data_IF_476094254984
#
_entry.id   IF_476094254984
#
_cell.length_a   1.000
_cell.length_b   1.000
_cell.length_c   1.000
_cell.angle_alpha   90.00
_cell.angle_beta   90.00
_cell.angle_gamma   90.00
#
_symmetry.space_group_name_H-M   'P 1'
#
loop_
_entity.id
_entity.type
_entity.pdbx_description
1 polymer ?
#
# COMPACT_ATOMS: atom_id res chain seq x y z
N UNK A 1 -18.31 13.18 -19.25
CA UNK A 1 -17.55 13.20 -18.19
C UNK A 1 -16.20 12.95 -18.98
N UNK A 2 -14.81 14.02 -18.91
CA UNK A 2 -13.49 13.21 -19.74
C UNK A 2 -13.13 11.69 -18.81
N UNK A 3 -12.83 11.39 -19.64
CA UNK A 3 -11.96 9.96 -19.52
C UNK A 3 -10.47 10.14 -18.71
N UNK A 4 -10.48 9.98 -17.45
CA UNK A 4 -9.14 9.82 -16.66
C UNK A 4 -8.61 8.81 -16.47
N UNK A 5 -7.12 9.02 -17.09
CA UNK A 5 -6.20 7.54 -16.95
C UNK A 5 -4.91 7.33 -15.67
N UNK A 6 -5.02 6.74 -15.37
CA UNK A 6 -3.15 6.72 -14.79
C UNK A 6 -2.29 6.15 -16.02
N UNK A 7 -1.17 7.22 -15.67
CA UNK A 7 -0.27 7.39 -16.96
C UNK A 7 1.07 7.11 -16.46
N UNK A 8 1.43 6.98 -15.16
CA UNK A 8 2.46 6.52 -14.87
C UNK A 8 2.18 6.44 -13.31
N UNK A 9 3.45 5.52 -12.84
CA UNK A 9 3.21 5.06 -11.42
C UNK A 9 4.88 4.57 -11.04
N UNK A 10 4.75 5.22 -9.81
CA UNK A 10 5.87 4.75 -8.74
C UNK A 10 6.53 4.60 -7.28
N UNK A 11 6.54 3.78 -6.52
CA UNK A 11 6.60 3.94 -5.34
C UNK A 11 8.21 3.22 -4.76
N UNK A 12 8.11 3.86 -3.38
CA UNK A 12 9.17 3.26 -2.92
C UNK A 12 9.23 1.12 -2.10
N UNK A 13 9.83 1.17 -1.98
CA UNK A 13 10.28 -0.46 -1.21
C UNK A 13 8.95 -0.31 0.15
N UNK A 14 8.48 -1.53 0.34
CA UNK A 14 7.61 -1.21 1.97
C UNK A 14 8.38 -1.73 2.98
N UNK A 15 9.20 -1.13 3.30
CA UNK A 15 10.19 -1.42 4.43
C UNK A 15 9.62 -1.76 5.85
N UNK A 16 9.71 -2.62 6.99
CA UNK A 16 9.25 -2.93 7.84
C UNK A 16 9.47 -1.93 9.11
N UNK A 17 8.38 -1.27 9.77
CA UNK A 17 8.46 -0.63 10.75
C UNK A 17 9.38 -1.10 11.88
N UNK A 18 10.02 0.22 12.57
CA UNK A 18 10.70 0.03 13.79
C UNK A 18 11.96 -0.09 13.70
N UNK A 19 13.21 0.02 14.87
CA UNK A 19 15.08 -0.09 15.10
C UNK A 19 15.07 -0.90 13.35
N UNK A 20 14.71 -1.82 13.02
CA UNK A 20 15.34 -2.35 11.83
C UNK A 20 14.58 -1.95 10.91
N UNK A 21 14.15 -0.67 10.08
CA UNK A 21 13.48 -0.42 9.24
C UNK A 21 14.80 -0.08 8.28
N UNK A 22 14.71 -0.52 6.84
CA UNK A 22 15.65 0.48 6.13
C UNK A 22 15.39 1.86 5.99
N UNK A 23 14.00 1.80 6.22
CA UNK A 23 13.86 3.80 6.09
C UNK A 23 13.90 4.54 7.62
N UNK A 24 14.15 3.72 8.76
CA UNK A 24 14.55 4.19 9.73
C UNK A 24 15.05 5.73 9.90
N UNK A 25 15.87 5.91 9.37
CA UNK A 25 16.56 7.45 9.39
C UNK A 25 16.18 8.16 7.97
N UNK A 26 14.66 7.63 7.46
CA UNK A 26 14.60 8.66 6.32
C UNK A 26 13.23 9.15 6.74
N UNK A 27 12.98 10.33 6.45
CA UNK A 27 11.40 10.74 7.09
C UNK A 27 10.35 10.65 6.22
N UNK A 28 9.10 10.75 6.16
CA UNK A 28 8.03 10.53 5.65
C UNK A 28 7.77 11.17 4.25
N UNK A 29 7.83 12.69 5.01
CA UNK A 29 8.20 13.90 4.17
C UNK A 29 9.28 13.45 2.69
N UNK A 30 10.74 13.11 2.98
CA UNK A 30 11.35 12.79 2.36
C UNK A 30 10.90 11.32 1.62
N UNK A 31 10.46 10.69 2.45
CA UNK A 31 10.08 9.72 1.18
C UNK A 31 8.73 10.05 0.19
N UNK A 32 8.24 11.03 0.14
CA UNK A 32 7.20 11.49 -0.60
C UNK A 32 7.84 12.49 -1.61
N UNK A 33 8.95 13.02 -1.28
CA UNK A 33 9.60 13.95 -1.75
C UNK A 33 10.08 13.20 -3.09
N UNK A 34 11.21 12.22 -2.53
CA UNK A 34 11.54 10.79 -3.47
C UNK A 34 10.63 10.28 -4.17
N UNK A 35 9.20 10.06 -3.96
CA UNK A 35 8.29 9.63 -5.19
C UNK A 35 8.01 10.90 -5.82
N UNK A 36 7.88 12.11 -5.56
CA UNK A 36 7.30 12.83 -6.67
C UNK A 36 8.64 13.44 -7.58
N UNK A 37 9.93 13.03 -7.23
CA UNK A 37 10.98 13.84 -7.91
C UNK A 37 10.93 12.49 -9.08
N UNK A 38 10.80 11.21 -8.52
CA UNK A 38 10.71 9.67 -9.65
C UNK A 38 9.74 10.24 -10.73
N UNK A 39 8.56 10.70 -9.72
CA UNK A 39 7.18 10.38 -11.33
C UNK A 39 7.37 11.71 -12.53
N UNK A 40 7.96 12.91 -11.58
CA UNK A 40 8.34 14.28 -12.55
C UNK A 40 9.54 13.98 -13.61
N UNK A 41 10.42 12.90 -13.26
CA UNK A 41 11.62 12.64 -13.86
C UNK A 41 11.19 11.93 -15.09
N UNK A 42 10.24 10.80 -14.85
CA UNK A 42 9.60 10.14 -16.40
C UNK A 42 8.42 10.43 -16.83
N UNK A 43 7.84 11.27 -16.20
CA UNK A 43 7.31 12.64 -16.81
C UNK A 43 7.90 13.16 -17.96
N UNK A 44 9.30 13.42 -17.70
CA UNK A 44 10.17 14.98 -18.18
C UNK A 44 9.76 16.31 -17.81
N UNK A 45 8.90 15.92 -16.65
CA UNK A 45 8.87 17.23 -15.54
C UNK A 45 9.66 17.83 -14.65
N UNK A 46 11.20 17.79 -14.80
CA UNK A 46 11.97 18.14 -14.62
C UNK A 46 12.24 19.77 -13.99
N UNK A 47 11.72 20.31 -15.31
CA UNK A 47 11.76 21.61 -15.50
C UNK A 47 10.30 22.34 -14.33
N UNK A 48 10.86 23.31 -13.61
CA UNK A 48 9.47 24.22 -12.74
C UNK A 48 8.60 24.85 -13.54
N UNK A 49 8.96 25.77 -14.49
CA UNK A 49 8.30 26.06 -15.60
C UNK A 49 6.90 25.50 -16.82
N UNK A 50 7.79 23.91 -16.89
CA UNK A 50 6.65 23.01 -17.69
C UNK A 50 6.03 22.49 -16.05
N UNK A 51 5.97 22.34 -14.85
CA UNK A 51 5.72 21.78 -14.14
C UNK A 51 3.75 22.99 -13.74
N UNK A 52 4.46 24.11 -13.81
CA UNK A 52 3.73 25.26 -13.35
C UNK A 52 2.45 24.96 -14.38
N UNK A 53 3.01 25.07 -15.81
CA UNK A 53 1.90 24.65 -17.18
C UNK A 53 1.40 23.44 -17.15
N UNK A 54 1.71 22.30 -16.31
CA UNK A 54 0.91 21.40 -16.98
C UNK A 54 0.47 20.63 -15.48
N UNK A 55 1.24 20.11 -14.55
CA UNK A 55 0.34 19.81 -13.41
C UNK A 55 -0.42 20.72 -12.30
N UNK A 56 -1.69 20.51 -12.27
CA UNK A 56 -3.05 21.12 -11.72
C UNK A 56 -3.09 20.99 -10.29
N UNK A 57 -2.45 19.48 -9.95
CA UNK A 57 -2.43 19.58 -8.24
C UNK A 57 -2.10 18.56 -7.44
N UNK A 58 -1.63 18.49 -6.57
CA UNK A 58 -1.24 17.33 -5.68
C UNK A 58 -2.42 16.70 -4.42
N UNK A 59 -2.85 15.49 -4.97
CA UNK A 59 -3.65 15.28 -3.47
C UNK A 59 -3.09 14.16 -3.31
N UNK A 60 -2.36 14.25 -1.57
CA UNK A 60 -1.79 13.11 -1.47
C UNK A 60 -2.35 11.84 -0.14
N UNK A 61 -1.71 11.31 0.26
CA UNK A 61 -2.48 10.55 1.62
C UNK A 61 -1.16 10.15 2.35
N UNK A 62 -2.10 10.63 3.99
CA UNK A 62 -1.07 10.67 5.06
C UNK A 62 -2.15 10.24 6.36
N UNK A 63 -1.89 8.98 7.45
CA UNK A 63 -2.75 9.07 8.49
C UNK A 63 -1.95 9.56 9.66
N UNK A 64 -3.14 9.72 10.55
CA UNK A 64 -1.95 10.89 11.52
C UNK A 64 -1.26 12.24 11.30
N UNK A 65 -2.17 12.73 10.30
CA UNK A 65 -1.80 13.74 9.36
C UNK A 65 -1.08 15.06 10.47
N UNK A 66 -1.62 14.92 11.71
CA UNK A 66 -1.22 16.29 12.25
C UNK A 66 -0.61 15.91 13.28
N UNK A 67 0.26 14.83 13.11
CA UNK A 67 1.44 14.70 13.91
C UNK A 67 2.75 14.38 13.33
N UNK A 68 3.70 14.91 14.02
CA UNK A 68 5.39 15.08 13.48
C UNK A 68 5.23 15.62 11.74
N UNK A 69 6.08 14.84 11.67
CA UNK A 69 6.68 14.88 9.59
C UNK A 69 5.40 14.49 9.06
N UNK A 70 4.18 13.96 9.45
CA UNK A 70 3.33 13.12 8.52
C UNK A 70 2.29 15.04 9.05
N UNK A 71 2.47 15.39 9.61
CA UNK A 71 1.70 17.12 9.98
C UNK A 71 1.56 17.99 9.14
N UNK A 72 0.33 19.23 9.50
CA UNK A 72 0.28 19.95 8.35
C UNK A 72 -0.23 19.09 6.86
N UNK A 73 -0.03 20.35 5.50
CA UNK A 73 -0.24 19.44 4.35
C UNK A 73 0.85 18.61 3.95
N UNK A 74 0.45 17.72 3.88
CA UNK A 74 1.79 16.46 3.31
C UNK A 74 2.06 16.52 1.81
N UNK A 75 1.01 17.06 1.33
CA UNK A 75 0.87 16.59 -0.18
C UNK A 75 1.76 18.24 -0.64
N UNK A 76 1.56 19.44 -0.09
CA UNK A 76 1.90 20.45 -0.47
C UNK A 76 3.69 20.75 -0.14
N UNK A 77 3.73 20.26 1.04
CA UNK A 77 5.66 20.52 2.00
C UNK A 77 5.81 19.76 1.15
N UNK A 78 5.58 18.18 1.10
CA UNK A 78 6.89 17.24 0.23
C UNK A 78 6.92 17.55 -0.88
N UNK A 79 6.11 17.75 -1.82
CA UNK A 79 6.17 18.65 -3.25
C UNK A 79 6.88 20.05 -2.79
N UNK A 80 6.98 21.08 -2.06
CA UNK A 80 8.11 21.75 -1.80
C UNK A 80 9.34 21.41 -2.04
N UNK A 81 9.65 20.21 -0.63
CA UNK A 81 10.33 19.75 -0.85
C UNK A 81 11.37 18.55 -1.35
N UNK A 82 10.39 18.33 -2.54
CA UNK A 82 11.12 17.75 -3.91
C UNK A 82 11.53 18.41 -4.68
N UNK A 83 11.78 20.02 -4.21
CA UNK A 83 11.93 21.11 -4.87
C UNK A 83 10.84 21.49 -6.11
N UNK A 84 9.85 21.31 -6.12
CA UNK A 84 8.74 21.38 -6.71
C UNK A 84 8.15 22.75 -7.21
N UNK A 85 7.64 23.11 -8.28
CA UNK A 85 7.45 24.21 -8.26
C UNK A 85 6.14 24.98 -7.42
N UNK A 86 6.50 26.27 -7.10
CA UNK A 86 5.48 26.93 -6.22
C UNK A 86 4.14 26.80 -6.55
N UNK A 87 3.91 27.14 -7.94
CA UNK A 87 2.81 27.21 -8.78
C UNK A 87 1.35 26.16 -7.98
N UNK A 88 1.96 24.66 -8.50
CA UNK A 88 1.36 23.81 -7.81
C UNK A 88 1.04 23.49 -7.09
N UNK A 89 -0.46 23.48 -6.76
CA UNK A 89 -1.20 23.75 -4.97
C UNK A 89 -1.01 22.30 -4.75
N UNK A 90 -1.22 21.83 -3.72
CA UNK A 90 -1.26 20.39 -3.29
C UNK A 90 -2.29 20.51 -2.18
N UNK A 91 -3.31 19.15 -1.52
CA UNK A 91 -3.86 19.07 -0.43
C UNK A 91 -3.21 17.54 0.09
N UNK A 92 -4.03 16.86 1.30
CA UNK A 92 -3.73 15.96 2.24
C UNK A 92 -5.29 15.54 2.59
N UNK A 93 -5.28 14.01 2.44
CA UNK A 93 -6.39 13.16 2.61
C UNK A 93 -6.16 12.14 3.32
N UNK A 94 -7.09 11.70 4.15
CA UNK A 94 -7.02 10.77 5.17
C UNK A 94 -8.48 10.46 5.30
N UNK A 95 -8.46 8.47 5.23
CA UNK A 95 -9.29 7.42 5.16
C UNK A 95 -8.48 6.13 5.49
N UNK A 96 -7.42 6.46 6.50
CA UNK A 96 -6.86 4.70 7.10
C UNK A 96 -6.10 4.58 6.05
N UNK A 97 -6.74 2.85 5.63
CA UNK A 97 -5.46 2.61 5.00
C UNK A 97 -6.63 2.16 3.33
N UNK A 98 -7.74 3.20 3.47
CA UNK A 98 -8.06 3.47 1.97
C UNK A 98 -7.33 4.41 1.14
N UNK A 99 -6.84 5.45 2.22
CA UNK A 99 -6.39 6.86 2.00
C UNK A 99 -5.60 7.16 0.76
N UNK A 100 -4.91 6.43 0.32
CA UNK A 100 -4.26 6.21 -1.39
C UNK A 100 -4.90 5.90 -2.55
N UNK A 101 -5.87 5.06 -1.87
CA UNK A 101 -6.34 4.90 -3.16
C UNK A 101 -7.55 6.52 -3.28
N UNK A 102 -7.82 6.86 -2.16
CA UNK A 102 -9.05 7.59 -1.89
C UNK A 102 -8.33 9.13 -2.75
N UNK A 103 -7.24 9.12 -2.64
CA UNK A 103 -6.43 10.18 -3.12
C UNK A 103 -6.27 10.24 -4.85
N UNK A 104 -6.26 9.17 -4.82
CA UNK A 104 -6.05 8.81 -6.67
C UNK A 104 -7.55 9.18 -7.04
N UNK A 105 -8.73 8.36 -6.09
CA UNK A 105 -9.89 8.38 -6.67
C UNK A 105 -10.64 9.99 -6.54
N UNK A 106 -10.06 10.43 -5.77
CA UNK A 106 -10.61 11.85 -5.53
C UNK A 106 -10.03 13.22 -6.52
N UNK A 107 -8.63 12.85 -7.11
CA UNK A 107 -8.00 13.42 -8.03
C UNK A 107 -8.42 13.00 -9.58
N UNK A 108 -8.75 11.59 -9.91
CA UNK A 108 -9.95 11.72 -11.24
C UNK A 108 -10.92 12.19 -10.93
N UNK A 109 -11.89 12.19 -10.05
CA UNK A 109 -13.24 12.62 -9.67
C UNK A 109 -13.20 13.94 -10.42
N UNK A 110 -12.33 14.82 -9.82
CA UNK A 110 -12.38 16.33 -9.83
C UNK A 110 -11.82 16.62 -11.49
N UNK A 111 -11.17 15.61 -11.85
CA UNK A 111 -10.68 15.88 -13.41
C UNK A 111 -12.03 15.52 -14.29
N UNK A 112 -12.81 14.17 -14.07
CA UNK A 112 -13.90 13.85 -14.30
C UNK A 112 -14.82 14.72 -15.15
N UNK A 113 -15.18 15.66 -14.24
CA UNK A 113 -15.92 16.84 -14.45
C UNK A 113 -15.40 18.28 -15.03
N UNK A 114 -14.46 18.15 -15.50
CA UNK A 114 -13.51 19.30 -16.16
C UNK A 114 -13.33 20.28 -14.85
N UNK A 115 -13.33 20.05 -13.40
CA UNK A 115 -12.88 20.99 -12.62
C UNK A 115 -11.68 21.36 -11.88
N UNK A 116 -10.54 19.46 -12.38
CA UNK A 116 -9.44 19.61 -12.29
C UNK A 116 -8.56 19.71 -13.06
N UNK A 117 -8.50 20.32 -13.86
CA UNK A 117 -7.51 19.97 -14.88
C UNK A 117 -7.32 19.29 -15.73
N UNK A 118 -6.29 18.39 -16.11
CA UNK A 118 -5.67 17.39 -17.58
C UNK A 118 -4.32 16.63 -16.77
N UNK A 119 -3.41 17.14 -15.76
CA UNK A 119 -2.87 16.32 -15.11
C UNK A 119 -2.77 16.44 -13.48
N UNK A 120 -2.99 15.78 -12.87
CA UNK A 120 -2.76 15.41 -11.24
C UNK A 120 -1.54 14.56 -10.93
N UNK A 121 -1.04 14.63 -9.80
CA UNK A 121 -0.29 13.93 -8.86
C UNK A 121 -1.02 13.19 -7.70
N UNK A 122 -1.20 11.94 -7.51
CA UNK A 122 -1.86 11.31 -6.60
C UNK A 122 -1.40 9.97 -5.74
N UNK A 123 -1.25 9.88 -4.50
CA UNK A 123 -0.74 8.82 -3.75
C UNK A 123 -0.78 8.86 -2.57
N UNK A 124 0.25 8.26 -1.58
CA UNK A 124 -0.25 8.29 -0.26
C UNK A 124 1.53 7.96 0.34
N UNK A 125 1.79 8.23 1.79
CA UNK A 125 2.67 7.71 2.47
C UNK A 125 2.45 7.29 4.07
N UNK A 126 2.91 6.41 4.23
CA UNK A 126 2.58 5.98 5.91
C UNK A 126 4.48 5.84 6.32
N UNK A 127 4.73 6.78 7.72
CA UNK A 127 5.86 6.16 8.31
C UNK A 127 5.60 5.49 9.85
N UNK A 128 5.41 4.08 9.83
CA UNK A 128 4.24 3.70 11.04
C UNK A 128 6.05 3.21 12.11
N UNK A 129 7.42 3.70 11.71
CA UNK A 129 8.65 3.41 12.19
C UNK A 129 9.02 5.25 13.25
N UNK A 130 8.17 6.19 12.66
CA UNK A 130 8.00 7.41 13.82
C UNK A 130 6.82 7.46 14.03
N UNK A 131 6.25 6.97 13.40
CA UNK A 131 4.05 8.00 13.83
C UNK A 131 3.40 6.43 14.33
N UNK A 132 3.75 5.72 15.53
CA UNK A 132 2.99 4.95 16.05
C UNK A 132 1.37 5.21 15.47
N UNK A 133 0.78 3.78 14.94
CA UNK A 133 -1.00 3.90 15.55
C UNK A 133 -1.56 4.43 16.31
N UNK A 134 -2.54 5.66 16.01
CA UNK A 134 -2.92 6.30 17.39
C UNK A 134 -2.56 7.19 17.66
N UNK A 135 -1.25 7.40 17.03
CA UNK A 135 -0.69 9.17 17.74
C UNK A 135 -1.26 10.08 17.32
N UNK A 136 -1.07 10.92 18.58
CA UNK A 136 -1.69 12.12 18.46
C UNK A 136 -3.39 12.01 18.33
N UNK A 137 -4.16 10.49 18.53
CA UNK A 137 -5.23 10.87 18.84
C UNK A 137 -5.83 11.18 20.03
N UNK A 138 -6.95 12.26 19.85
CA UNK A 138 -8.01 12.11 21.16
C UNK A 138 -9.44 11.96 20.86
N UNK A 139 -9.67 10.60 21.70
CA UNK A 139 -10.96 10.33 21.31
C UNK A 139 -12.03 10.64 22.49
N UNK A 140 -13.40 11.20 21.77
CA UNK A 140 -14.20 11.89 22.21
C UNK A 140 -14.80 10.73 23.55
N UNK A 141 -15.14 11.09 24.86
CA UNK A 141 -14.98 10.44 25.93
C UNK A 141 -16.14 9.59 25.71
N UNK A 142 -17.58 10.12 24.99
CA UNK A 142 -18.85 9.40 24.66
C UNK A 142 -18.73 8.62 24.01
N UNK A 143 -17.81 8.49 22.96
CA UNK A 143 -17.97 7.45 22.09
C UNK A 143 -18.46 5.90 21.87
N UNK A 144 -17.33 5.41 23.48
CA UNK A 144 -18.00 4.43 24.00
C UNK A 144 -19.77 3.88 24.47
N UNK A 145 -20.30 4.98 24.37
CA UNK A 145 -22.03 4.51 24.53
C UNK A 145 -22.72 4.38 23.48
N UNK A 146 -21.27 4.74 21.95
CA UNK A 146 -21.86 4.07 20.75
C UNK A 146 -21.16 3.10 19.87
N UNK A 147 -19.89 2.92 20.48
CA UNK A 147 -19.32 1.39 19.58
C UNK A 147 -18.30 1.11 20.68
N UNK A 148 -18.01 -0.48 20.20
CA UNK A 148 -16.77 -0.70 21.11
C UNK A 148 -15.84 -0.24 21.02
N UNK A 149 -14.72 0.42 22.47
CA UNK A 149 -13.98 1.03 22.01
C UNK A 149 -12.73 0.17 21.56
N UNK A 150 -12.93 -1.18 21.98
CA UNK A 150 -11.44 -2.02 21.67
C UNK A 150 -11.65 -2.03 19.75
N UNK A 151 -13.02 -1.95 19.25
CA UNK A 151 -12.49 -1.71 17.67
C UNK A 151 -11.77 -0.67 17.11
N UNK A 152 -11.11 0.34 18.26
CA UNK A 152 -10.68 1.72 17.88
C UNK A 152 -8.72 0.11 17.33
N UNK A 153 -8.81 -0.51 18.14
CA UNK A 153 -7.68 -1.28 17.63
C UNK A 153 -8.01 -2.67 16.69
N UNK A 154 -7.39 -2.40 15.32
CA UNK A 154 -7.77 -3.04 14.43
C UNK A 154 -7.76 -4.73 14.87
N UNK A 155 -5.92 -5.12 15.84
CA UNK A 155 -6.58 -6.47 15.95
C UNK A 155 -7.40 -7.45 16.85
N UNK A 156 -7.55 -6.68 17.72
CA UNK A 156 -9.19 -6.83 18.29
C UNK A 156 -10.30 -7.51 17.21
N UNK A 157 -10.51 -6.43 16.53
CA UNK A 157 -11.19 -6.73 15.20
C UNK A 157 -11.21 -7.71 14.37
N UNK A 158 -9.79 -8.31 13.99
CA UNK A 158 -9.84 -9.04 12.93
C UNK A 158 -10.07 -10.65 14.53
N UNK A 159 -9.73 -10.65 16.09
CA UNK A 159 -10.38 -11.33 16.59
C UNK A 159 -11.53 -11.72 16.49
N UNK A 160 -12.27 -10.95 16.58
CA UNK A 160 -14.17 -10.80 16.65
C UNK A 160 -14.17 -10.94 15.34
N UNK A 161 -14.04 -11.21 13.75
CA UNK A 161 -14.06 -11.13 12.48
C UNK A 161 -13.72 -13.02 12.86
N UNK A 162 -12.38 -13.41 13.23
CA UNK A 162 -12.53 -14.67 13.15
C UNK A 162 -13.12 -15.44 14.41
N UNK A 163 -13.73 -15.01 15.33
CA UNK A 163 -14.59 -16.08 15.92
C UNK A 163 -16.23 -15.21 15.89
N UNK A 164 -16.56 -14.28 15.25
CA UNK A 164 -17.86 -14.13 14.96
C UNK A 164 -18.29 -15.14 13.83
N UNK A 165 -17.03 -15.76 12.52
CA UNK A 165 -17.39 -16.14 11.26
C UNK A 165 -16.81 -17.99 11.58
N UNK A 166 -16.41 -18.05 12.60
CA UNK A 166 -15.65 -19.05 12.58
C UNK A 166 -14.37 -19.67 11.71
N UNK A 167 -13.66 -18.56 11.43
CA UNK A 167 -12.60 -18.54 10.67
C UNK A 167 -11.33 -18.83 11.97
N UNK A 168 -10.74 -20.45 11.74
CA UNK A 168 -9.60 -21.17 12.50
C UNK A 168 -8.66 -20.60 12.02
N UNK A 169 -7.39 -21.01 13.42
CA UNK A 169 -6.11 -20.48 13.55
C UNK A 169 -5.26 -21.21 11.87
N UNK A 170 -5.81 -22.38 12.14
CA UNK A 170 -5.22 -23.03 10.93
C UNK A 170 -5.37 -22.33 9.57
N UNK A 171 -6.55 -22.24 9.18
CA UNK A 171 -7.07 -21.24 8.18
C UNK A 171 -6.32 -20.45 8.07
N UNK A 172 -6.16 -19.25 8.60
CA UNK A 172 -5.26 -18.24 8.80
C UNK A 172 -3.85 -18.01 8.59
N UNK A 173 -3.26 -19.37 9.39
CA UNK A 173 -1.81 -19.55 9.35
C UNK A 173 -1.47 -19.93 7.30
N UNK A 174 -2.49 -20.77 7.14
CA UNK A 174 -2.65 -21.90 5.30
C UNK A 174 -2.21 -20.16 4.69
N UNK A 175 -3.44 -19.36 4.89
CA UNK A 175 -3.16 -18.16 3.88
C UNK A 175 -2.22 -17.12 4.39
N UNK A 176 -1.53 -16.92 5.53
CA UNK A 176 -0.50 -16.39 5.69
C UNK A 176 0.92 -16.55 4.72
N UNK A 177 0.79 -17.93 4.77
CA UNK A 177 1.83 -18.77 4.11
C UNK A 177 1.25 -18.69 2.54
N UNK A 178 0.75 -18.90 1.70
CA UNK A 178 -0.18 -18.36 0.57
C UNK A 178 0.71 -16.88 0.34
N UNK A 179 0.61 -16.30 0.91
CA UNK A 179 0.70 -15.12 0.69
C UNK A 179 2.09 -14.74 0.35
N UNK A 180 3.14 -15.16 1.48
CA UNK A 180 4.66 -15.41 1.59
C UNK A 180 5.02 -15.97 0.30
N UNK A 181 4.45 -17.45 0.24
CA UNK A 181 4.84 -18.01 -1.09
C UNK A 181 4.89 -17.26 -2.51
N UNK A 182 3.17 -16.47 -3.00
CA UNK A 182 3.17 -15.83 -3.66
C UNK A 182 4.25 -14.74 -3.85
N UNK A 183 4.41 -14.06 -3.00
CA UNK A 183 5.76 -12.82 -2.72
C UNK A 183 6.92 -12.78 -3.02
N UNK A 184 6.80 -14.34 -2.54
CA UNK A 184 8.84 -14.42 -3.11
C UNK A 184 8.83 -15.24 -4.62
N UNK A 185 7.99 -16.03 -5.36
CA UNK A 185 7.79 -16.27 -6.64
C UNK A 185 7.59 -14.85 -7.43
N UNK A 186 6.79 -13.72 -7.29
CA UNK A 186 6.78 -12.41 -7.54
C UNK A 186 8.62 -12.10 -7.43
N UNK A 187 8.81 -11.85 -5.94
CA UNK A 187 10.20 -11.21 -6.31
C UNK A 187 11.39 -11.70 -6.58
N UNK A 188 11.41 -13.49 -7.24
CA UNK A 188 12.19 -13.81 -7.81
C UNK A 188 12.17 -13.20 -8.92
N UNK A 189 11.63 -12.99 -9.72
CA UNK A 189 11.15 -12.42 -10.96
C UNK A 189 11.12 -10.93 -11.30
N UNK A 190 11.45 -10.50 -10.23
CA UNK A 190 11.43 -8.86 -9.94
C UNK A 190 10.19 -8.09 -10.39
N UNK A 191 8.98 -8.63 -10.31
CA UNK A 191 7.59 -8.29 -10.83
C UNK A 191 7.23 -7.17 -10.74
N UNK A 192 7.36 -6.58 -9.47
CA UNK A 192 7.22 -4.94 -8.83
C UNK A 192 8.40 -4.31 -9.48
N UNK A 193 9.59 -4.71 -9.76
CA UNK A 193 10.91 -3.70 -9.70
C UNK A 193 10.84 -2.21 -10.31
N UNK A 194 10.07 -2.23 -11.67
CA UNK A 194 9.96 -1.58 -12.58
C UNK A 194 8.95 -0.34 -11.63
N UNK A 195 8.31 -0.17 -10.82
CA UNK A 195 7.79 0.75 -9.69
C UNK A 195 8.64 1.24 -8.76
N UNK A 196 9.55 0.14 -7.97
CA UNK A 196 10.52 0.33 -6.96
C UNK A 196 11.51 1.20 -7.48
N UNK A 197 11.20 2.98 -6.82
CA UNK A 197 12.41 3.63 -6.50
C UNK A 197 13.54 2.75 -6.30
N UNK A 198 14.80 2.94 -6.62
CA UNK A 198 15.99 2.53 -5.67
C UNK A 198 16.34 3.62 -4.87
N UNK A 199 16.28 3.10 -3.42
CA UNK A 199 16.88 4.41 -2.61
C UNK A 199 17.98 4.21 -1.49
N UNK A 200 19.13 5.26 -1.69
CA UNK A 200 20.30 4.48 -1.27
C UNK A 200 20.19 5.61 0.65
N UNK A 201 20.32 3.99 1.18
CA UNK A 201 19.98 4.78 2.80
C UNK A 201 21.12 3.84 3.65
N UNK A 202 20.94 4.62 4.99
CA UNK A 202 22.33 4.77 5.79
C UNK A 202 21.31 3.57 6.84
N UNK A 203 21.83 2.54 6.99
CA UNK A 203 21.33 1.27 7.95
C UNK A 203 22.01 0.89 9.02
N UNK A 204 21.43 0.31 10.15
CA UNK A 204 22.97 -0.30 11.51
C UNK A 204 23.11 -1.95 9.73
N UNK A 205 24.71 -2.06 10.47
CA UNK A 205 25.18 -3.20 9.93
C UNK A 205 24.49 -4.89 10.32
N UNK A 206 24.21 -4.28 11.82
CA UNK A 206 23.27 -5.65 12.16
C UNK A 206 21.87 -6.04 11.52
N UNK A 207 21.43 -4.74 11.04
CA UNK A 207 20.41 -5.19 10.44
C UNK A 207 20.47 -5.79 8.65
N UNK A 208 21.35 -5.31 7.79
CA UNK A 208 21.68 -5.88 6.75
C UNK A 208 21.81 -7.76 6.83
N UNK A 209 22.70 -8.15 7.87
CA UNK A 209 22.80 -9.44 8.16
C UNK A 209 21.92 -10.28 8.56
N UNK A 210 20.40 -9.46 8.96
CA UNK A 210 19.22 -10.11 9.53
C UNK A 210 18.16 -10.17 8.54
N UNK A 211 18.25 -9.30 7.53
CA UNK A 211 17.21 -8.82 6.85
C UNK A 211 17.57 -9.40 5.01
N UNK A 212 18.70 -9.85 5.07
CA UNK A 212 18.55 -10.48 3.44
C UNK A 212 17.64 -11.65 3.10
N UNK A 213 16.78 -11.55 2.48
CA UNK A 213 15.65 -11.64 1.90
C UNK A 213 15.80 -13.10 0.66
N UNK A 214 17.51 -12.97 0.31
CA UNK A 214 17.60 -13.63 -1.01
C UNK A 214 18.68 -13.77 -0.96
N UNK A 215 19.68 -14.79 -0.93
CA UNK A 215 21.19 -14.91 -1.60
C UNK A 215 21.39 -15.35 -2.69
N UNK A 216 20.44 -15.75 -3.35
CA UNK A 216 20.48 -16.37 -5.37
C UNK A 216 20.07 -15.56 -6.08
N UNK A 217 19.09 -14.78 -6.08
CA UNK A 217 18.67 -14.03 -7.53
C UNK A 217 18.25 -12.25 -7.47
N UNK A 218 18.72 -12.14 -6.21
CA UNK A 218 18.96 -9.92 -6.17
C UNK A 218 20.52 -9.90 -6.33
N UNK A 219 21.42 -10.68 -6.71
CA UNK A 219 22.59 -11.02 -6.48
C UNK A 219 23.69 -9.99 -6.80
N UNK A 220 23.05 -8.81 -7.69
CA UNK A 220 23.20 -7.35 -8.11
C UNK A 220 23.49 -6.05 -6.89
N UNK A 221 22.15 -6.22 -5.92
CA UNK A 221 21.90 -5.54 -5.18
C UNK A 221 22.27 -5.49 -4.15
N UNK A 222 21.91 -7.08 -3.25
CA UNK A 222 22.25 -7.57 -2.18
C UNK A 222 23.24 -7.70 -1.99
N UNK A 223 24.54 -8.56 -2.84
CA UNK A 223 25.41 -9.16 -2.45
C UNK A 223 26.73 -8.37 -2.38
N UNK A 224 26.29 -6.95 -2.90
CA UNK A 224 27.40 -5.78 -2.70
C UNK A 224 26.59 -5.18 -1.35
N UNK A 225 25.62 -5.33 -0.44
CA UNK A 225 25.59 -5.19 1.02
C UNK A 225 25.50 -6.04 1.87
N UNK A 226 25.12 -7.37 1.39
CA UNK A 226 26.68 -8.09 2.61
C UNK A 226 27.54 -8.07 2.60
N UNK A 227 28.27 -7.85 1.56
CA UNK A 227 30.02 -7.83 1.73
C UNK A 227 30.22 -6.51 2.40
N UNK A 228 29.55 -5.57 2.13
CA UNK A 228 29.67 -4.22 3.00
C UNK A 228 29.30 -4.22 4.22
N UNK A 229 28.64 -4.62 4.61
CA UNK A 229 27.73 -5.49 6.01
C UNK A 229 28.87 -5.59 6.84
N UNK A 230 29.55 -7.11 6.28
CA UNK A 230 30.61 -7.53 6.96
C UNK A 230 31.41 -6.52 7.05
N UNK A 231 32.38 -6.18 5.64
CA UNK A 231 33.03 -5.65 5.90
C UNK A 231 33.22 -4.15 6.35
N UNK A 232 32.04 -3.32 6.81
CA UNK A 232 31.61 -2.65 8.03
C UNK A 232 31.67 -2.82 9.42
N UNK A 233 31.22 -4.09 9.15
CA UNK A 233 31.16 -5.32 10.89
C UNK A 233 32.62 -5.14 11.32
N UNK A 234 33.49 -5.39 10.41
CA UNK A 234 34.99 -6.07 10.57
C UNK A 234 35.58 -4.54 10.92
N UNK A 235 35.34 -3.58 10.41
CA UNK A 235 35.96 -2.21 10.54
C UNK A 235 35.49 -1.65 11.68
N UNK A 236 34.45 -2.17 13.00
CA UNK A 236 34.27 -1.62 13.63
C UNK A 236 32.52 -0.32 13.47
N UNK A 237 32.01 -0.48 12.20
CA UNK A 237 31.35 0.67 11.89
C UNK A 237 29.93 0.27 12.18
N UNK A 238 29.63 0.90 12.57
CA UNK A 238 28.00 0.83 12.95
C UNK A 238 26.81 0.98 11.80
N UNK A 239 27.11 2.00 11.10
CA UNK A 239 26.08 2.29 10.21
C UNK A 239 26.70 1.83 8.48
N UNK A 240 25.55 1.53 7.65
CA UNK A 240 26.83 0.57 6.12
C UNK A 240 25.61 1.40 5.15
N UNK A 241 25.99 1.65 4.07
CA UNK A 241 25.34 2.41 3.28
C UNK A 241 24.57 1.39 2.20
N UNK A 242 23.39 1.34 1.83
CA UNK A 242 22.51 -0.02 1.42
C UNK A 242 21.79 0.87 0.45
N UNK A 243 21.43 0.07 -0.69
CA UNK A 243 20.57 0.31 -2.05
C UNK A 243 19.34 -0.37 -1.27
N UNK A 244 17.96 0.41 -1.44
CA UNK A 244 16.71 -0.41 -0.94
C UNK A 244 16.14 -0.67 -2.54
N UNK A 245 15.78 -1.74 -3.10
CA UNK A 245 14.87 -1.75 -3.78
C UNK A 245 14.50 -2.74 -4.23
N UNK A 246 13.97 -3.53 -2.77
CA UNK A 246 12.94 -4.64 -2.68
C UNK A 246 11.93 -4.12 -1.28
N UNK A 247 10.39 -5.18 -1.75
CA UNK A 247 10.42 -5.14 -0.26
C UNK A 247 10.85 -5.94 0.67
N UNK A 248 10.95 -5.15 1.58
CA UNK A 248 11.51 -5.65 3.23
C UNK A 248 10.42 -6.84 4.11
N UNK A 249 9.39 -6.93 3.39
CA UNK A 249 8.04 -7.86 4.31
C UNK A 249 8.00 -9.23 4.28
N UNK A 250 8.59 -9.72 3.14
CA UNK A 250 8.96 -10.46 2.75
C UNK A 250 9.60 -12.11 3.53
N UNK A 251 9.00 -13.24 4.14
CA UNK A 251 9.59 -14.05 5.03
C UNK A 251 9.38 -15.64 4.43
N UNK A 252 10.58 -16.06 3.30
CA UNK A 252 10.99 -16.94 2.53
C UNK A 252 10.46 -18.71 2.82
N UNK A 253 10.92 -18.59 4.26
CA UNK A 253 11.31 -19.36 5.75
C UNK A 253 9.89 -20.05 6.28
N UNK A 254 8.73 -19.05 5.93
CA UNK A 254 7.36 -19.31 6.74
C UNK A 254 6.82 -20.70 5.98
N UNK A 255 6.81 -21.74 7.16
CA UNK A 255 6.13 -22.88 7.52
C UNK A 255 4.50 -22.75 7.91
N UNK A 256 3.55 -24.25 7.98
CA UNK A 256 2.61 -23.59 8.62
C UNK A 256 3.38 -24.22 10.51
N UNK A 257 4.41 -25.14 10.25
CA UNK A 257 4.94 -25.17 11.90
C UNK A 257 5.47 -24.12 12.81
N UNK A 258 6.02 -23.18 11.62
CA UNK A 258 6.70 -21.70 12.71
C UNK A 258 5.71 -20.70 12.88
N UNK A 259 4.29 -20.93 11.91
CA UNK A 259 2.99 -20.17 12.34
C UNK A 259 2.40 -20.72 13.44
N UNK A 260 2.32 -21.65 13.49
CA UNK A 260 1.78 -22.24 14.38
C UNK A 260 2.26 -22.35 15.94
N UNK A 261 3.30 -22.06 15.81
CA UNK A 261 4.34 -21.94 17.08
C UNK A 261 3.64 -20.39 17.45
N UNK A 262 3.39 -19.82 16.96
CA UNK A 262 3.19 -18.36 17.33
C UNK A 262 2.39 -18.17 17.89
N UNK A 263 2.40 -16.89 19.63
CA UNK A 263 1.38 -17.05 20.20
C UNK A 263 0.45 -16.06 19.65
N UNK A 264 -0.60 -15.67 19.84
CA UNK A 264 -1.59 -14.39 19.85
C UNK A 264 -1.21 -13.99 20.60
N UNK A 265 -1.12 -12.16 19.94
CA UNK A 265 -0.68 -11.21 20.21
C UNK A 265 -2.12 -9.81 20.53
N UNK A 266 -3.06 -10.20 20.38
CA UNK A 266 -4.31 -9.08 20.46
C UNK A 266 -4.85 -9.32 21.66
N UNK A 267 -5.50 -10.64 21.63
CA UNK A 267 -6.05 -11.55 22.68
C UNK A 267 -5.43 -12.50 23.85
N UNK A 268 -5.59 -13.03 24.87
CA UNK A 268 -4.56 -13.88 25.38
C UNK A 268 -5.84 -15.21 25.90
N UNK A 269 -7.33 -14.92 25.46
CA UNK A 269 -8.10 -16.17 25.87
C UNK A 269 -7.79 -17.32 25.24
N UNK A 270 -8.78 -18.60 25.40
CA UNK A 270 -8.67 -20.16 24.76
C UNK A 270 -8.59 -19.71 23.32
N UNK A 271 -9.95 -18.85 23.08
CA UNK A 271 -10.09 -18.09 21.84
C UNK A 271 -9.31 -17.67 20.59
N UNK A 272 -8.58 -16.52 21.48
CA UNK A 272 -6.97 -16.34 20.31
C UNK A 272 -6.26 -16.83 19.66
N UNK A 273 -6.26 -16.17 18.14
CA UNK A 273 -5.71 -16.90 17.01
C UNK A 273 -5.08 -16.12 16.39
N UNK A 274 -5.41 -14.51 15.97
CA UNK A 274 -4.53 -13.48 15.28
C UNK A 274 -3.04 -13.74 15.70
N UNK A 275 -2.12 -13.78 15.43
CA UNK A 275 -0.70 -13.57 15.65
C UNK A 275 -0.35 -12.40 14.60
N UNK A 276 1.71 -12.65 14.92
CA UNK A 276 2.08 -11.45 14.34
C UNK A 276 2.26 -12.28 12.47
N UNK A 277 2.34 -13.53 12.90
CA UNK A 277 2.80 -14.45 11.60
C UNK A 277 1.58 -14.47 10.27
N UNK A 278 0.36 -14.23 11.13
CA UNK A 278 -1.18 -14.12 10.43
C UNK A 278 -1.59 -12.86 10.36
N UNK A 279 -0.73 -11.97 10.40
CA UNK A 279 -1.54 -10.22 10.39
C UNK A 279 -0.68 -9.60 9.63
N UNK A 280 -0.62 -8.73 8.89
CA UNK A 280 -0.34 -7.66 7.75
C UNK A 280 1.07 -6.91 8.94
N UNK A 281 2.44 -6.68 8.54
CA UNK A 281 3.55 -5.81 9.40
C UNK A 281 3.22 -4.21 9.35
N UNK A 282 3.32 -3.35 10.28
CA UNK A 282 3.70 -2.22 10.42
C UNK A 282 5.03 -1.81 9.61
N UNK A 283 4.37 -0.84 8.34
CA UNK A 283 5.59 -0.35 7.44
C UNK A 283 5.72 0.94 7.25
N UNK A 284 6.97 0.89 6.62
CA UNK A 284 7.13 2.48 6.21
C UNK A 284 7.12 2.85 5.04
N UNK A 285 6.29 3.41 4.16
CA UNK A 285 6.03 3.28 2.16
C UNK A 285 5.62 4.97 1.97
N UNK A 286 6.13 5.28 0.59
CA UNK A 286 5.14 6.14 -0.42
C UNK A 286 5.23 5.37 -1.39
N UNK A 287 3.92 5.71 -2.02
CA UNK A 287 3.64 5.54 -3.47
C UNK A 287 2.86 6.61 -3.84
N UNK A 288 2.98 6.25 -5.59
CA UNK A 288 1.93 7.15 -6.61
C UNK A 288 1.92 7.40 -7.69
N UNK A 289 0.69 7.84 -8.12
CA UNK A 289 0.78 8.09 -9.67
C UNK A 289 0.62 9.46 -10.56
N UNK A 290 0.81 9.20 -11.50
CA UNK A 290 0.37 10.22 -12.31
C UNK A 290 -0.68 10.13 -12.56
N UNK A 291 -2.36 11.00 -12.74
CA UNK A 291 -2.87 10.62 -13.02
C UNK A 291 -3.67 11.90 -14.44
N UNK A 292 -3.94 11.72 -15.53
CA UNK A 292 -4.03 12.36 -16.71
C UNK A 292 -5.33 12.25 -17.19
N UNK A 293 -5.86 13.40 -17.86
CA UNK A 293 -6.85 13.11 -19.35
C UNK A 293 -6.30 13.06 -20.80
N UNK A 294 -6.90 12.40 -21.36
CA UNK A 294 -6.31 12.15 -22.64
C UNK A 294 -5.25 13.21 -23.17
N UNK A 295 -5.87 14.38 -23.23
CA UNK A 295 -5.31 15.90 -23.48
C UNK A 295 -4.22 15.82 -22.70
N UNK A 296 -4.26 15.77 -21.20
CA UNK A 296 -2.97 15.58 -20.13
C UNK A 296 -1.84 14.52 -20.55
N UNK A 297 -2.34 13.35 -20.96
CA UNK A 297 -1.63 12.16 -21.29
C UNK A 297 -0.87 12.94 -22.71
N UNK A 298 -1.34 12.99 -23.62
CA UNK A 298 -0.71 13.70 -24.83
C UNK A 298 0.22 14.90 -24.53
N UNK A 299 -0.31 15.92 -23.96
CA UNK A 299 1.22 17.02 -22.77
C UNK A 299 1.93 16.38 -22.96
N UNK A 300 1.66 15.11 -22.01
CA UNK A 300 3.04 14.57 -21.64
C UNK A 300 4.12 13.38 -22.30
N UNK A 301 3.54 13.40 -22.96
CA UNK A 301 3.97 12.05 -24.24
C UNK A 301 3.90 11.26 -23.49
N UNK A 302 2.84 10.46 -22.80
CA UNK A 302 2.82 9.53 -21.82
C UNK A 302 1.31 8.76 -22.15
N UNK A 303 1.56 7.16 -22.37
CA UNK A 303 0.36 6.18 -22.48
C UNK A 303 -0.05 5.80 -21.53
N UNK A 304 -1.12 5.97 -21.78
CA UNK A 304 -2.63 5.08 -20.56
C UNK A 304 -1.82 4.07 -20.17
N UNK A 305 -2.21 3.50 -18.89
CA UNK A 305 -2.04 2.42 -18.55
C UNK A 305 -3.00 1.69 -17.87
N UNK A 306 -4.04 2.51 -16.99
CA UNK A 306 -5.20 1.98 -16.88
C UNK A 306 -6.60 3.24 -16.85
N UNK A 307 -7.23 2.60 -16.25
CA UNK A 307 -8.80 3.96 -16.10
C UNK A 307 -9.45 2.92 -15.00
N UNK A 308 -10.13 3.95 -14.18
CA UNK A 308 -10.53 3.54 -13.15
C UNK A 308 -12.10 3.70 -13.98
N UNK A 309 -12.73 2.74 -13.52
CA UNK A 309 -14.23 2.18 -13.92
C UNK A 309 -15.19 2.59 -13.30
N UNK A 310 -15.10 2.12 -12.08
CA UNK A 310 -16.26 2.42 -10.92
C UNK A 310 -15.12 2.20 -9.45
N UNK A 311 -15.46 3.06 -8.10
CA UNK A 311 -15.44 2.52 -6.70
C UNK A 311 -16.46 3.06 -6.22
N UNK A 312 -16.29 2.41 -5.20
CA UNK A 312 -17.28 2.12 -3.62
C UNK A 312 -16.74 2.03 -2.35
N UNK A 313 -17.40 3.14 -1.14
CA UNK A 313 -16.82 3.12 0.09
C UNK A 313 -18.02 2.61 0.62
N UNK A 314 -17.99 1.97 1.81
CA UNK A 314 -19.31 1.59 2.65
C UNK A 314 -19.19 1.64 3.96
N UNK A 315 -19.62 2.04 4.86
CA UNK A 315 -19.57 1.73 6.49
C UNK A 315 -19.86 0.51 7.29
N UNK A 316 -19.81 0.03 7.95
CA UNK A 316 -19.89 -0.87 8.79
C UNK A 316 -19.37 -0.80 10.23
N UNK A 317 -20.66 -2.00 10.91
CA UNK A 317 -20.09 -2.30 12.29
C UNK A 317 -18.52 -1.80 13.01
N UNK A 318 -17.87 -1.39 13.42
CA UNK A 318 -16.57 -0.75 13.48
C UNK A 318 -15.91 -2.38 14.06
N UNK A 319 -16.53 -3.68 14.79
CA UNK A 319 -16.20 -4.31 15.45
C UNK A 319 -15.67 -5.68 14.43
N UNK A 320 -16.21 -5.42 13.18
CA UNK A 320 -15.57 -6.02 12.02
C UNK A 320 -15.71 -5.90 10.72
N UNK A 321 -14.89 -4.55 10.89
CA UNK A 321 -14.39 -3.59 9.92
C UNK A 321 -13.57 -4.62 8.83
N UNK A 322 -13.13 -5.87 9.25
CA UNK A 322 -12.43 -6.38 8.11
C UNK A 322 -13.01 -7.25 7.10
N UNK A 323 -14.34 -7.35 7.29
CA UNK A 323 -15.69 -8.05 6.51
C UNK A 323 -15.58 -6.83 5.22
N UNK A 324 -14.60 -5.35 5.60
CA UNK A 324 -15.43 -4.51 4.58
C UNK A 324 -15.27 -4.61 2.98
N UNK A 325 -14.51 -5.04 2.42
CA UNK A 325 -14.09 -5.63 1.34
C UNK A 325 -15.70 -6.56 0.91
N UNK A 326 -15.89 -7.48 1.63
CA UNK A 326 -17.10 -8.48 1.16
C UNK A 326 -18.34 -7.33 0.78
N UNK A 327 -18.22 -6.29 1.46
CA UNK A 327 -19.62 -5.59 1.16
C UNK A 327 -19.43 -4.52 -0.08
N UNK A 328 -18.03 -4.06 -0.24
CA UNK A 328 -17.40 -2.89 -0.65
C UNK A 328 -17.50 -3.24 -2.59
N UNK A 329 -17.09 -4.73 -2.88
CA UNK A 329 -17.02 -5.04 -4.05
C UNK A 329 -18.08 -5.62 -4.56
N UNK A 330 -19.36 -5.96 -4.15
CA UNK A 330 -20.65 -6.08 -5.03
C UNK A 330 -21.34 -4.76 -4.96
N UNK A 331 -20.89 -4.13 -4.38
CA UNK A 331 -21.24 -2.44 -4.06
C UNK A 331 -20.58 -1.60 -5.69
N UNK A 332 -19.34 -2.34 -5.55
CA UNK A 332 -18.47 -1.41 -6.94
C UNK A 332 -19.21 -2.15 -8.42
N UNK A 333 -19.62 -3.30 -8.09
CA UNK A 333 -19.53 -4.47 -9.26
C UNK A 333 -21.42 -3.42 -9.63
N UNK A 334 -21.98 -3.55 -8.86
CA UNK A 334 -23.22 -3.30 -9.18
C UNK A 334 -23.66 -2.19 -9.66
N UNK A 335 -22.47 -0.77 -8.96
CA UNK A 335 -22.76 0.51 -9.78
C UNK A 335 -22.01 0.44 -10.94
N UNK A 336 -20.98 -0.31 -11.20
CA UNK A 336 -20.27 -0.99 -12.69
C UNK A 336 -21.28 -1.49 -13.84
N UNK A 337 -22.34 -1.94 -13.35
CA UNK A 337 -23.30 -2.71 -14.13
C UNK A 337 -22.37 -4.52 -14.73
N UNK A 338 -21.38 -4.59 -13.56
CA UNK A 338 -20.26 -5.66 -13.72
C UNK A 338 -20.68 -6.90 -12.82
N UNK A 339 -20.91 -8.13 -13.52
CA UNK A 339 -20.45 -9.32 -12.43
C UNK A 339 -19.38 -9.90 -12.15
N UNK A 340 -19.06 -10.80 -11.01
CA UNK A 340 -17.19 -11.02 -10.72
C UNK A 340 -16.87 -11.92 -11.34
N UNK A 341 -17.66 -12.28 -12.50
CA UNK A 341 -17.01 -13.48 -13.35
C UNK A 341 -16.08 -12.32 -14.53
N UNK A 342 -16.42 -11.19 -14.19
CA UNK A 342 -15.48 -10.29 -15.55
C UNK A 342 -14.19 -9.89 -14.91
N UNK A 343 -13.78 -9.91 -13.84
CA UNK A 343 -12.83 -9.38 -12.88
C UNK A 343 -11.81 -10.49 -13.08
N UNK A 344 -10.79 -10.41 -14.12
CA UNK A 344 -9.34 -11.61 -13.79
C UNK A 344 -8.67 -11.45 -12.78
N UNK A 345 -8.28 -10.24 -12.03
CA UNK A 345 -7.36 -10.60 -10.76
C UNK A 345 -7.90 -9.57 -9.80
N UNK A 346 -7.91 -10.32 -8.50
CA UNK A 346 -8.49 -9.37 -7.32
C UNK A 346 -7.49 -9.21 -6.47
N UNK A 347 -6.95 -7.85 -6.16
CA UNK A 347 -5.95 -7.25 -5.13
C UNK A 347 -6.56 -6.56 -4.16
N UNK A 348 -6.40 -7.49 -3.42
CA UNK A 348 -7.21 -6.95 -1.74
C UNK A 348 -5.87 -7.15 -0.89
N UNK A 349 -6.22 -5.83 -0.11
CA UNK A 349 -5.27 -5.92 0.75
C UNK A 349 -5.04 -6.56 2.18
N UNK A 350 -4.31 -7.33 2.40
CA UNK A 350 -4.15 -8.29 3.50
C UNK A 350 -4.04 -7.49 5.16
N UNK A 351 -5.32 -7.15 5.37
CA UNK A 351 -4.35 -6.64 6.96
C UNK A 351 -4.86 -7.61 7.50
N UNK A 352 -5.30 -8.63 7.49
CA UNK A 352 -5.14 -9.85 8.48
C UNK A 352 -5.85 -11.29 7.86
N UNK A 353 -5.30 -12.46 7.77
CA UNK A 353 -5.55 -13.65 7.73
C UNK A 353 -6.59 -13.68 7.63
N UNK A 354 -7.37 -13.48 9.10
CA UNK A 354 -8.52 -13.44 9.35
C UNK A 354 -9.94 -13.08 8.49
N UNK A 355 -9.53 -12.34 7.69
CA UNK A 355 -10.14 -10.85 7.86
C UNK A 355 -10.30 -11.45 5.96
N UNK A 356 -9.18 -11.76 5.59
CA UNK A 356 -9.03 -11.96 4.37
C UNK A 356 -9.49 -13.42 3.53
N UNK A 357 -9.22 -14.14 4.63
CA UNK A 357 -10.39 -15.26 4.63
C UNK A 357 -11.61 -15.99 4.30
N UNK A 358 -12.07 -14.72 5.27
CA UNK A 358 -13.72 -14.46 5.34
C UNK A 358 -14.01 -14.06 3.32
N UNK A 359 -13.55 -12.57 3.27
CA UNK A 359 -13.22 -12.44 2.10
C UNK A 359 -13.56 -12.88 0.77
N UNK A 360 -12.79 -13.99 1.09
CA UNK A 360 -12.10 -15.10 -0.09
C UNK A 360 -13.45 -15.99 0.01
N UNK A 361 -14.04 -16.55 1.10
CA UNK A 361 -15.25 -17.70 1.60
C UNK A 361 -16.31 -17.01 1.14
N UNK A 362 -16.73 -15.91 1.60
CA UNK A 362 -18.04 -15.28 1.29
C UNK A 362 -18.13 -14.54 0.16
N UNK A 363 -17.10 -14.06 -0.45
CA UNK A 363 -17.14 -13.91 -2.43
C UNK A 363 -16.94 -15.17 -3.06
N UNK A 364 -16.96 -16.52 -2.77
CA UNK A 364 -15.86 -17.67 -3.43
C UNK A 364 -14.99 -16.99 -4.06
N UNK A 365 -13.89 -16.32 -3.97
CA UNK A 365 -12.84 -15.42 -4.94
C UNK A 365 -11.99 -16.57 -5.25
N UNK A 366 -11.46 -16.78 -6.27
CA UNK A 366 -10.32 -18.29 -6.95
C UNK A 366 -8.60 -17.37 -6.45
N UNK A 367 -8.44 -18.30 -5.37
CA UNK A 367 -7.14 -18.09 -4.70
C UNK A 367 -6.36 -17.93 -5.95
N UNK A 368 -5.82 -18.49 -6.85
CA UNK A 368 -5.08 -18.56 -7.99
C UNK A 368 -5.01 -17.10 -8.72
N UNK A 369 -6.12 -16.40 -8.67
CA UNK A 369 -6.27 -15.43 -9.21
C UNK A 369 -6.21 -14.22 -8.29
N UNK A 370 -6.26 -13.98 -6.77
CA UNK A 370 -6.17 -13.33 -5.99
C UNK A 370 -5.01 -12.58 -5.20
N UNK A 371 -4.74 -12.02 -5.28
CA UNK A 371 -3.65 -11.57 -4.52
C UNK A 371 -2.15 -12.09 -5.11
N UNK A 372 -2.16 -11.99 -6.17
CA UNK A 372 -1.03 -12.92 -7.36
C UNK A 372 0.49 -12.76 -6.62
N UNK A 373 0.76 -11.68 -6.57
CA UNK A 373 1.95 -11.02 -6.05
C UNK A 373 2.25 -11.32 -4.48
N UNK A 374 1.29 -11.61 -3.61
CA UNK A 374 1.15 -11.12 -2.14
C UNK A 374 0.56 -10.58 -1.95
N UNK A 375 0.48 -9.96 -0.61
CA UNK A 375 -0.43 -8.37 -0.39
C UNK A 375 0.36 -8.05 1.61
N UNK A 376 -0.95 -7.31 2.13
CA UNK A 376 -0.42 -6.62 3.42
C UNK A 376 0.60 -7.66 4.04
N UNK A 377 0.41 -8.85 4.31
CA UNK A 377 0.77 -10.05 5.05
C UNK A 377 2.52 -9.96 4.70
N UNK A 378 2.54 -10.34 3.20
CA UNK A 378 4.00 -10.78 3.07
C UNK A 378 4.63 -9.26 2.48
N UNK A 379 4.26 -8.40 1.69
CA UNK A 379 4.71 -7.45 1.33
C UNK A 379 4.93 -6.21 2.03
N UNK A 380 3.87 -6.04 3.13
CA UNK A 380 3.80 -4.96 4.40
C UNK A 380 2.32 -4.31 3.79
N UNK A 381 1.57 -3.45 5.01
CA UNK A 381 0.77 -2.41 5.27
C UNK A 381 1.15 -1.19 5.43
N UNK A 382 1.37 -0.32 4.74
CA UNK A 382 1.95 1.06 5.23
C UNK A 382 0.49 1.85 5.38
N UNK A 383 -0.28 1.77 5.89
CA UNK A 383 -2.24 2.58 6.24
C UNK A 383 -2.45 2.97 4.97
N UNK A 384 -1.53 4.37 4.98
CA UNK A 384 -2.29 5.18 4.07
C UNK A 384 -1.63 5.46 2.58
N UNK A 385 -0.23 4.58 2.55
CA UNK A 385 0.21 4.54 1.35
C UNK A 385 -0.25 3.06 0.65
N UNK A 386 -0.97 2.30 1.17
CA UNK A 386 -1.70 0.35 0.47
C UNK A 386 -2.36 1.00 -0.50
N UNK A 387 -3.21 1.51 -0.98
CA UNK A 387 -4.14 1.54 -2.13
C UNK A 387 -3.13 2.33 -3.13
N UNK A 388 -2.51 3.28 -3.07
CA UNK A 388 -1.78 4.23 -4.03
C UNK A 388 -0.50 2.70 -4.60
N UNK A 389 -0.33 2.11 -3.04
CA UNK A 389 0.86 0.82 -3.74
C UNK A 389 0.08 -0.13 -4.67
N UNK A 390 -0.90 -0.63 -4.31
CA UNK A 390 -2.03 -1.68 -5.11
C UNK A 390 -2.24 -0.84 -6.38
N UNK A 391 -2.23 0.04 -6.52
CA UNK A 391 -2.68 0.97 -7.88
C UNK A 391 -1.05 0.96 -8.63
N UNK A 392 -0.52 1.42 -7.84
CA UNK A 392 1.04 0.98 -8.78
C UNK A 392 1.49 -0.45 -8.87
N UNK A 393 1.27 -1.72 -8.13
CA UNK A 393 1.46 -2.71 -8.79
C UNK A 393 0.36 -2.95 -9.87
N UNK A 394 -0.89 -2.94 -9.96
CA UNK A 394 -1.83 -3.22 -10.73
C UNK A 394 -1.30 -2.78 -12.40
N UNK A 395 -0.35 -1.70 -12.49
CA UNK A 395 -0.15 -1.18 -14.04
C UNK A 395 0.90 -1.88 -14.20
N UNK A 396 1.51 -2.80 -13.41
CA UNK A 396 2.33 -4.07 -13.28
C UNK A 396 1.44 -5.49 -14.33
N UNK A 397 0.87 -5.45 -13.35
CA UNK A 397 -0.31 -6.78 -13.42
C UNK A 397 -0.85 -7.01 -14.42
N UNK A 398 -1.26 -5.24 -15.14
CA UNK A 398 -1.87 -5.02 -17.06
C UNK A 398 -0.64 -5.66 -17.88
N UNK A 399 0.51 -5.50 -17.10
CA UNK A 399 1.81 -5.98 -18.42
C UNK A 399 1.75 -7.07 -18.22
N UNK A 400 2.17 -8.23 -17.08
CA UNK A 400 2.81 -9.23 -16.90
C UNK A 400 0.83 -10.31 -17.08
N UNK A 401 0.09 -9.87 -17.13
CA UNK A 401 -1.34 -11.22 -17.51
C UNK A 401 -2.09 -10.25 -18.70
N UNK A 402 -1.71 -10.03 -19.97
CA UNK A 402 -2.19 -9.52 -20.65
C UNK A 402 -3.43 -9.47 -21.36
N UNK A 403 -4.31 -10.65 -21.20
CA UNK A 403 -5.49 -11.32 -21.18
C UNK A 403 -6.35 -10.85 -19.98
N UNK A 404 -6.04 -10.09 -19.26
CA UNK A 404 -6.92 -9.87 -18.14
C UNK A 404 -7.08 -8.25 -18.49
N UNK A 405 -8.54 -7.78 -18.48
CA UNK A 405 -9.11 -6.79 -18.87
C UNK A 405 -9.96 -5.84 -17.53
N UNK A 406 -9.80 -6.41 -16.58
CA UNK A 406 -10.46 -5.78 -15.16
C UNK A 406 -9.60 -6.16 -14.35
N UNK A 407 -9.23 -5.84 -13.18
CA UNK A 407 -8.58 -5.59 -11.88
C UNK A 407 -9.44 -5.01 -10.85
N UNK A 408 -10.05 -5.65 -9.56
CA UNK A 408 -10.53 -5.55 -8.56
C UNK A 408 -9.40 -5.13 -7.39
N UNK A 409 -9.43 -3.93 -7.30
CA UNK A 409 -8.58 -3.42 -5.66
C UNK A 409 -9.74 -3.35 -4.93
N UNK A 410 -9.12 -3.61 -3.64
CA UNK A 410 -9.81 -3.70 -2.07
C UNK A 410 -9.50 -3.40 -0.68
N UNK A 411 -9.98 -2.88 0.44
CA UNK A 411 -9.40 -2.98 1.32
C UNK A 411 -10.42 -2.39 2.50
N UNK A 412 -10.46 -3.66 3.38
CA UNK A 412 -10.52 -2.88 4.95
C UNK A 412 -10.30 -1.95 5.48
N UNK A 413 -10.86 -1.08 6.35
CA UNK A 413 -10.69 0.36 6.64
C UNK A 413 -11.14 0.52 8.26
N UNK A 414 -10.17 0.90 9.13
CA UNK A 414 -10.36 0.94 9.93
C UNK A 414 -11.64 2.02 10.71
N UNK A 415 -12.44 1.46 12.05
CA UNK A 415 -13.66 2.30 12.24
C UNK A 415 -14.76 1.91 11.40
N UNK A 416 -14.72 0.37 10.66
CA UNK A 416 -15.85 0.08 10.12
C UNK A 416 -15.89 1.20 8.41
N UNK A 417 -15.10 0.71 8.07
CA UNK A 417 -15.37 0.66 6.42
C UNK A 417 -14.89 -0.22 5.81
N UNK A 418 -15.50 0.07 4.49
CA UNK A 418 -14.66 -0.42 3.36
C UNK A 418 -14.60 -0.02 2.14
N UNK A 419 -14.10 -0.09 0.87
CA UNK A 419 -13.27 0.11 -0.08
C UNK A 419 -13.34 -0.65 -1.34
N UNK A 420 -13.70 -0.64 -2.54
CA UNK A 420 -13.34 -0.96 -3.61
C UNK A 420 -13.76 -0.22 -5.06
N UNK A 421 -12.38 -0.72 -5.91
CA UNK A 421 -12.45 0.16 -7.32
C UNK A 421 -11.86 -1.40 -8.06
N UNK A 422 -12.70 -0.72 -9.55
CA UNK A 422 -12.62 -1.68 -10.33
C UNK A 422 -11.22 -0.94 -11.29
N UNK A 423 -10.41 -1.26 -11.71
CA UNK A 423 -9.74 -1.33 -12.91
C UNK A 423 -9.58 -1.74 -13.98
N UNK A 424 -9.46 -1.07 -15.37
CA UNK A 424 -9.89 -1.74 -16.73
C UNK A 424 -8.47 -0.88 -17.53
N UNK A 425 -7.64 -1.96 -17.74
CA UNK A 425 -6.63 -1.79 -19.01
C UNK A 425 -7.09 -0.88 -20.20
N UNK A 426 -6.27 -0.02 -20.38
CA UNK A 426 -6.11 0.29 -21.54
C UNK A 426 -5.26 -0.21 -22.73
N UNK A 427 -6.23 -0.24 -23.87
CA UNK A 427 -5.42 -1.05 -24.98
C UNK A 427 -4.83 -0.13 -25.71
#
# INVERSE_FOLDING_TARGET
MKEVYVVEAARTAVARAGKQSWFTNVRADELTAIVFRELRKRAGLEDKAKQAEIIDDVVWAATANAFMEQGLNMGRLSWILSDGSYDVPGCTVDRFCASGLNSIVFAMNTMMTGMGGDVQIAGGVQHMSHIPMGAGADVHPDLGNFMNMMAINMGYTAEIVARRFNISREEQDEFAMESHMKCAAAQDINAAGKNIIPITVKVPAKSVAKNNPNPHNMASLYTATDHLAKAAAEKGEEMVEVVVAVDQGLRRETTMETLGAMAPVFMQDELATVTAGNSSQINDAAAGVIVATAEGAKALGLKPKMKLVSWAVIGLEPDIMGIGPALAIPKVLKRAGMTQDQIGLWEINEAFASQSVYVRRELNLPADRSNVWGSGISIGHPLACTGARIAADITLLFEAYPDVEYIMESMCIGHGHGAAAIWQRVK
#
